data_IF_888581974846
#
_entry.id   IF_888581974846
#
_cell.length_a   1.000
_cell.length_b   1.000
_cell.length_c   1.000
_cell.angle_alpha   90.00
_cell.angle_beta   90.00
_cell.angle_gamma   90.00
#
_symmetry.space_group_name_H-M   'P 1'
#
loop_
_entity.id
_entity.type
_entity.pdbx_description
1 polymer ?
#
# COMPACT_ATOMS: atom_id res chain seq x y z
N UNK A 1 4.37 3.17 5.16
CA UNK A 1 4.29 3.91 6.78
C UNK A 1 3.32 4.71 7.43
N UNK A 2 2.02 4.83 6.90
CA UNK A 2 0.93 5.06 7.55
C UNK A 2 0.78 4.44 8.58
N UNK A 3 0.65 3.12 8.42
CA UNK A 3 0.05 1.92 9.32
C UNK A 3 0.78 2.17 11.01
N UNK A 4 2.02 3.06 10.99
CA UNK A 4 2.60 3.29 12.35
C UNK A 4 1.70 4.02 13.01
N UNK A 5 0.74 5.11 12.52
CA UNK A 5 -0.15 5.78 13.23
C UNK A 5 -1.30 5.63 13.09
N UNK A 6 -1.78 4.62 11.92
CA UNK A 6 -3.35 4.59 12.04
C UNK A 6 -3.25 2.61 11.58
N UNK A 7 -3.28 1.79 12.04
CA UNK A 7 -3.15 0.35 11.58
C UNK A 7 -4.01 -0.22 10.94
N UNK A 8 -5.29 0.52 10.76
CA UNK A 8 -6.56 0.09 9.80
C UNK A 8 -6.66 0.61 8.57
N UNK A 9 -7.33 0.58 7.65
CA UNK A 9 -7.56 1.42 6.33
C UNK A 9 -8.78 1.78 6.52
N UNK A 10 -9.09 2.99 8.08
CA UNK A 10 -10.03 3.47 8.04
C UNK A 10 -10.29 5.08 7.73
N UNK A 11 -11.74 5.91 7.69
CA UNK A 11 -11.74 7.12 7.50
C UNK A 11 -9.86 7.93 7.61
N UNK A 12 -9.55 7.66 8.82
CA UNK A 12 -8.26 8.65 9.23
C UNK A 12 -7.52 7.96 8.27
N UNK A 13 -6.93 6.54 8.11
CA UNK A 13 -6.21 6.35 6.91
C UNK A 13 -6.29 6.99 5.57
N UNK A 14 -7.41 7.18 5.39
CA UNK A 14 -7.89 7.93 3.86
C UNK A 14 -7.43 8.84 4.06
N UNK A 15 -8.10 9.70 4.79
CA UNK A 15 -7.52 10.94 5.24
C UNK A 15 -6.35 11.70 4.95
N UNK A 16 -4.89 10.65 5.61
CA UNK A 16 -4.07 11.31 6.04
C UNK A 16 -3.09 10.71 4.40
N UNK A 17 -4.00 9.73 3.62
CA UNK A 17 -3.09 9.26 2.39
C UNK A 17 -3.27 10.38 1.20
N UNK A 18 -4.40 11.00 1.49
CA UNK A 18 -4.98 11.97 0.51
C UNK A 18 -4.19 13.42 1.03
N UNK A 19 -4.01 13.47 1.96
CA UNK A 19 -2.77 14.61 2.29
C UNK A 19 -1.60 14.44 2.19
N UNK A 20 -0.79 13.39 2.38
CA UNK A 20 0.34 13.23 2.19
C UNK A 20 1.04 12.85 1.16
N UNK A 21 -0.09 11.77 0.44
CA UNK A 21 0.31 11.10 -0.83
C UNK A 21 -1.04 11.57 -1.45
N UNK A 22 -1.53 12.18 -2.12
CA UNK A 22 -2.75 12.41 -2.90
C UNK A 22 -3.01 11.62 -4.20
N UNK A 23 -1.84 11.16 -4.78
CA UNK A 23 -2.03 10.12 -6.19
C UNK A 23 -2.18 8.97 -5.90
N UNK A 24 -2.61 8.42 -4.21
CA UNK A 24 -2.54 7.04 -3.85
C UNK A 24 -3.71 6.17 -4.28
N UNK A 25 -4.75 7.04 -5.07
CA UNK A 25 -6.00 5.81 -5.59
C UNK A 25 -5.44 5.39 -6.73
N UNK A 26 -4.36 6.16 -7.96
CA UNK A 26 -3.67 5.85 -8.92
C UNK A 26 -2.49 4.78 -8.93
N UNK A 27 -1.56 4.96 -7.86
CA UNK A 27 -0.70 3.96 -7.60
C UNK A 27 -1.26 2.67 -6.84
N UNK A 28 -2.00 2.72 -5.96
CA UNK A 28 -2.97 1.30 -6.16
C UNK A 28 -3.66 0.77 -7.22
N UNK A 29 -4.07 1.50 -7.96
CA UNK A 29 -4.88 1.15 -9.02
C UNK A 29 -3.43 0.08 -10.19
N UNK A 30 -2.44 0.84 -10.60
CA UNK A 30 -0.98 0.09 -11.21
C UNK A 30 -0.62 -0.99 -10.61
N UNK A 31 -0.80 -0.79 -9.03
CA UNK A 31 -0.38 -1.97 -8.49
C UNK A 31 -1.38 -3.21 -8.43
N UNK A 32 -2.63 -3.06 -8.55
CA UNK A 32 -3.51 -3.95 -8.54
C UNK A 32 -3.70 -4.37 -10.25
N UNK A 33 -3.20 -3.93 -10.85
CA UNK A 33 -3.04 -4.41 -12.58
C UNK A 33 -1.35 -5.30 -12.52
N UNK A 34 -0.40 -5.51 -11.65
CA UNK A 34 0.55 -6.14 -11.72
C UNK A 34 0.25 -7.59 -11.73
N UNK A 35 0.69 -8.45 -12.29
CA UNK A 35 0.05 -10.15 -12.26
C UNK A 35 1.52 -10.43 -10.94
N UNK A 36 1.63 -9.79 -10.18
CA UNK A 36 1.95 -9.99 -8.75
C UNK A 36 1.54 -11.32 -8.03
N UNK A 37 2.20 -12.66 -7.99
CA UNK A 37 1.87 -13.55 -6.95
C UNK A 37 2.71 -13.55 -5.56
N UNK A 38 2.07 -13.90 -4.64
CA UNK A 38 2.77 -14.05 -3.11
C UNK A 38 4.11 -14.74 -3.70
N UNK A 39 5.07 -14.48 -3.30
CA UNK A 39 6.52 -15.57 -4.14
C UNK A 39 7.20 -15.66 -2.44
N UNK A 40 7.46 -17.22 -2.65
CA UNK A 40 8.39 -17.56 -1.39
C UNK A 40 9.76 -17.31 -1.91
N UNK A 41 10.54 -16.46 -0.91
CA UNK A 41 12.17 -16.05 -1.05
C UNK A 41 12.73 -17.66 -0.59
N UNK A 42 13.53 -18.10 -1.26
CA UNK A 42 14.19 -19.14 -0.92
C UNK A 42 15.31 -18.45 -0.30
N UNK A 43 16.20 -18.99 0.55
CA UNK A 43 17.68 -18.99 1.06
C UNK A 43 18.92 -19.18 0.19
N UNK A 44 19.50 -18.25 -0.76
CA UNK A 44 20.40 -18.68 -1.39
C UNK A 44 21.49 -19.41 -0.33
N UNK A 45 21.85 -20.74 -0.75
CA UNK A 45 23.24 -21.35 -0.50
C UNK A 45 24.33 -20.27 -1.20
#
# INVERSE_FOLDING_TARGET
MVHLVEPTHGERFLALMSKHYPAWSVARAELNELPLAAQAWALKE
#
